data_IF_015325973964
#
_entry.id   IF_015325973964
#
_cell.length_a   1.000
_cell.length_b   1.000
_cell.length_c   1.000
_cell.angle_alpha   90.00
_cell.angle_beta   90.00
_cell.angle_gamma   90.00
#
_symmetry.space_group_name_H-M   'P 1'
#
loop_
_entity.id
_entity.type
_entity.pdbx_description
1 polymer ?
#
# COMPACT_ATOMS: atom_id res chain seq x y z
N UNK A 1 5.32 -69.07 -42.33
CA UNK A 1 5.42 -69.51 -40.54
C UNK A 1 6.02 -68.07 -40.11
N UNK A 2 5.16 -67.59 -39.17
CA UNK A 2 5.56 -67.04 -38.09
C UNK A 2 5.83 -65.55 -38.16
N UNK A 3 5.43 -64.47 -37.77
CA UNK A 3 5.55 -63.25 -36.77
C UNK A 3 6.81 -62.68 -36.54
N UNK A 4 6.91 -61.18 -36.77
CA UNK A 4 6.86 -60.51 -35.48
C UNK A 4 7.07 -59.03 -35.69
N UNK A 5 6.29 -58.18 -35.02
CA UNK A 5 6.33 -56.80 -34.91
C UNK A 5 7.68 -56.11 -34.33
N UNK A 6 8.24 -55.22 -34.55
CA UNK A 6 8.30 -54.35 -33.24
C UNK A 6 8.82 -52.79 -33.39
N UNK A 7 7.54 -52.03 -33.07
CA UNK A 7 7.51 -50.76 -32.91
C UNK A 7 8.47 -49.88 -32.19
N UNK A 8 9.03 -49.06 -32.85
CA UNK A 8 9.85 -48.14 -32.06
C UNK A 8 9.21 -46.87 -31.92
N UNK A 9 9.05 -46.80 -30.62
CA UNK A 9 8.34 -45.41 -29.76
C UNK A 9 9.54 -44.41 -29.33
N UNK A 10 8.87 -43.60 -30.19
CA UNK A 10 9.40 -41.85 -29.79
C UNK A 10 8.83 -41.37 -28.73
N UNK A 11 9.23 -41.10 -27.72
CA UNK A 11 9.32 -40.78 -26.41
C UNK A 11 9.44 -39.09 -26.30
N UNK A 12 8.55 -38.01 -26.87
CA UNK A 12 8.65 -36.67 -26.45
C UNK A 12 8.47 -36.29 -25.25
N UNK A 13 9.33 -35.90 -24.76
CA UNK A 13 9.70 -35.24 -23.21
C UNK A 13 9.24 -34.01 -23.50
N UNK A 14 8.12 -33.53 -23.04
CA UNK A 14 7.63 -31.95 -22.98
C UNK A 14 7.89 -31.56 -21.74
N UNK A 15 9.04 -30.68 -21.42
CA UNK A 15 9.39 -30.31 -20.09
C UNK A 15 8.69 -29.02 -19.56
N UNK A 16 7.64 -29.34 -19.66
CA UNK A 16 6.39 -27.91 -18.82
C UNK A 16 7.14 -27.32 -17.85
N UNK A 17 8.13 -26.28 -18.50
CA UNK A 17 8.58 -25.55 -17.11
C UNK A 17 7.23 -24.35 -16.61
N UNK A 18 6.87 -25.07 -16.00
CA UNK A 18 6.01 -23.65 -15.40
C UNK A 18 7.00 -22.54 -14.84
N UNK A 19 7.12 -21.70 -15.58
CA UNK A 19 7.10 -20.37 -14.99
C UNK A 19 5.64 -19.48 -14.46
N UNK A 20 6.01 -19.55 -13.20
CA UNK A 20 5.49 -18.78 -12.27
C UNK A 20 5.46 -17.68 -12.71
N UNK A 21 4.42 -17.12 -13.66
CA UNK A 21 4.07 -15.51 -13.70
C UNK A 21 3.31 -14.86 -12.64
N UNK A 22 4.39 -14.59 -11.39
CA UNK A 22 3.94 -13.66 -10.99
C UNK A 22 3.70 -12.48 -11.52
N UNK A 23 1.95 -11.89 -11.68
CA UNK A 23 1.64 -11.38 -12.77
C UNK A 23 2.00 -9.80 -11.89
N UNK A 24 2.54 -9.19 -12.80
CA UNK A 24 3.28 -7.77 -12.78
C UNK A 24 1.84 -6.82 -12.09
N UNK A 25 1.95 -5.94 -11.59
CA UNK A 25 1.18 -5.31 -11.01
C UNK A 25 0.46 -4.23 -12.44
N UNK A 26 -0.55 -4.52 -12.69
CA UNK A 26 -1.21 -3.41 -13.71
C UNK A 26 -1.16 -2.09 -13.20
N UNK A 27 -0.98 -0.97 -14.39
CA UNK A 27 -0.79 0.32 -13.57
C UNK A 27 -2.00 1.15 -12.90
N UNK A 28 -2.90 0.51 -13.58
CA UNK A 28 -4.44 0.61 -12.74
C UNK A 28 -4.63 0.56 -11.12
N UNK A 29 -3.89 -0.71 -11.20
CA UNK A 29 -3.90 -1.16 -9.50
C UNK A 29 -2.99 -0.33 -8.95
N UNK A 30 -2.20 0.02 -9.17
CA UNK A 30 -0.93 0.72 -8.29
C UNK A 30 -1.74 2.22 -8.10
N UNK A 31 -2.64 2.74 -9.09
CA UNK A 31 -2.97 4.19 -8.85
C UNK A 31 -4.12 3.83 -7.85
N UNK A 32 -5.03 3.21 -8.15
CA UNK A 32 -5.76 3.02 -7.04
C UNK A 32 -5.82 2.82 -5.99
N UNK A 33 -5.12 1.79 -5.73
CA UNK A 33 -4.77 1.51 -3.97
C UNK A 33 -4.11 2.14 -3.43
N UNK A 34 -2.52 3.15 -4.29
CA UNK A 34 -2.31 4.31 -3.56
C UNK A 34 -2.69 5.06 -3.54
N UNK A 35 -4.07 5.77 -4.34
CA UNK A 35 -5.18 6.78 -4.41
C UNK A 35 -5.93 6.51 -3.23
N UNK A 36 -6.08 5.12 -2.81
CA UNK A 36 -7.13 5.11 -1.74
C UNK A 36 -6.75 4.64 -0.22
N UNK A 37 -5.29 4.39 -0.34
CA UNK A 37 -4.36 4.27 1.31
C UNK A 37 -3.84 5.94 1.62
N UNK A 38 -3.74 6.99 0.35
CA UNK A 38 -3.01 7.77 0.32
C UNK A 38 -4.61 8.92 1.11
N UNK A 39 -5.89 8.80 1.23
CA UNK A 39 -6.54 9.51 1.30
C UNK A 39 -7.49 8.67 2.75
N UNK A 40 -7.22 7.39 2.99
CA UNK A 40 -7.38 6.76 4.23
C UNK A 40 -5.97 7.89 5.08
N UNK A 41 -5.23 8.11 4.78
CA UNK A 41 -4.14 8.58 5.50
C UNK A 41 -4.35 9.78 6.32
N UNK A 42 -4.70 10.60 5.35
CA UNK A 42 -5.28 11.57 5.22
C UNK A 42 -6.40 11.81 6.12
N UNK A 43 -7.45 11.21 5.83
CA UNK A 43 -8.88 11.22 6.66
C UNK A 43 -8.15 10.65 8.33
N UNK A 44 -7.35 9.26 8.00
CA UNK A 44 -7.11 9.32 9.69
C UNK A 44 -6.35 9.95 10.07
N UNK A 45 -5.55 11.20 9.95
CA UNK A 45 -4.70 11.87 10.39
C UNK A 45 -5.41 13.23 10.96
N UNK A 46 -6.87 13.80 10.07
CA UNK A 46 -7.76 14.75 10.36
C UNK A 46 -8.72 14.09 11.48
N UNK A 47 -8.97 12.31 11.79
CA UNK A 47 -9.96 12.19 12.57
C UNK A 47 -8.82 12.02 13.85
N UNK A 48 -7.04 11.96 13.78
CA UNK A 48 -6.35 11.98 15.16
C UNK A 48 -5.87 13.36 15.60
N UNK A 49 -6.32 14.58 14.83
CA UNK A 49 -5.92 15.90 15.16
C UNK A 49 -7.49 16.44 16.19
N UNK A 50 -8.59 15.66 15.74
CA UNK A 50 -9.47 16.13 16.19
C UNK A 50 -9.56 15.01 17.62
N UNK A 51 -9.40 13.44 17.47
CA UNK A 51 -10.17 12.47 18.97
C UNK A 51 -8.26 12.45 19.69
N UNK A 52 -7.43 12.65 19.27
CA UNK A 52 -6.36 12.62 19.97
C UNK A 52 -6.21 13.16 20.60
N UNK A 53 -5.16 13.03 22.08
CA UNK A 53 -5.37 13.75 23.58
C UNK A 53 -3.96 13.73 23.67
N UNK A 54 -2.58 13.02 23.39
CA UNK A 54 -1.19 13.09 23.37
C UNK A 54 -0.88 13.96 22.28
N UNK A 55 0.36 15.24 22.54
CA UNK A 55 0.46 15.87 21.88
C UNK A 55 1.49 15.79 20.56
N UNK A 56 2.22 14.90 20.81
CA UNK A 56 3.10 13.86 19.75
C UNK A 56 2.00 13.01 18.47
N UNK A 57 1.05 12.14 19.11
CA UNK A 57 -0.10 11.77 18.26
C UNK A 57 -0.77 12.91 17.65
N UNK A 58 -1.04 14.32 17.85
CA UNK A 58 -1.30 15.46 17.59
C UNK A 58 -0.49 15.96 16.27
N UNK A 59 1.11 15.86 16.95
CA UNK A 59 2.07 16.04 15.77
C UNK A 59 2.17 15.10 14.69
N UNK A 60 2.30 13.70 15.15
CA UNK A 60 2.55 12.71 14.24
C UNK A 60 1.23 13.14 12.53
N UNK A 61 -0.15 13.06 13.34
CA UNK A 61 -1.05 13.50 12.39
C UNK A 61 -1.11 14.60 11.56
N UNK A 62 -0.83 15.93 12.21
CA UNK A 62 -0.68 17.01 11.35
C UNK A 62 0.66 16.38 10.12
N UNK A 63 1.73 16.36 10.46
CA UNK A 63 2.68 15.33 9.38
C UNK A 63 2.07 14.64 8.66
N UNK A 64 1.00 13.32 8.66
CA UNK A 64 0.28 12.73 7.67
C UNK A 64 -0.22 13.36 6.78
N UNK A 65 -0.75 14.32 7.85
CA UNK A 65 -1.98 15.24 6.26
C UNK A 65 -1.51 15.97 5.90
N UNK A 66 -0.39 16.43 6.01
CA UNK A 66 0.63 17.33 5.13
C UNK A 66 1.27 16.25 4.51
N UNK A 67 1.91 15.41 4.37
CA UNK A 67 2.75 14.76 3.51
C UNK A 67 1.96 13.87 2.33
N UNK A 68 0.84 13.26 2.52
CA UNK A 68 0.21 12.39 2.31
C UNK A 68 -0.74 13.48 1.37
N UNK A 69 -1.43 14.76 1.87
CA UNK A 69 -1.89 15.56 0.56
C UNK A 69 -1.53 15.80 -0.54
N UNK A 70 0.02 15.92 -0.12
CA UNK A 70 1.06 16.08 -1.24
C UNK A 70 0.92 15.24 -2.21
N UNK A 71 1.36 14.08 -1.54
CA UNK A 71 1.39 12.76 -2.21
C UNK A 71 0.63 12.48 -3.26
N UNK A 72 -0.91 12.97 -2.53
CA UNK A 72 -2.01 12.43 -3.54
C UNK A 72 -2.08 13.25 -4.43
N UNK A 73 -1.57 14.63 -4.32
CA UNK A 73 -1.43 15.50 -5.30
C UNK A 73 -0.69 15.44 -6.39
N UNK A 74 0.32 14.79 -6.15
CA UNK A 74 1.05 14.15 -7.46
C UNK A 74 1.06 12.77 -8.00
N UNK A 75 0.54 12.35 -7.34
CA UNK A 75 -0.07 10.96 -8.10
C UNK A 75 -1.22 11.21 -8.39
N UNK A 76 -1.73 12.24 -8.23
CA UNK A 76 -3.23 12.28 -9.59
C UNK A 76 -3.40 13.14 -10.38
N UNK A 77 -2.04 14.08 -10.57
CA UNK A 77 -1.65 14.51 -11.54
C UNK A 77 -0.78 13.96 -13.01
N UNK A 78 -0.45 12.50 -12.12
CA UNK A 78 0.48 11.56 -13.02
C UNK A 78 -0.67 10.86 -13.37
N UNK A 79 -1.69 10.46 -12.80
CA UNK A 79 -2.72 9.39 -13.21
C UNK A 79 -3.93 10.32 -14.49
N UNK A 80 -4.07 11.98 -13.88
CA UNK A 80 -5.16 12.28 -14.84
C UNK A 80 -4.13 12.68 -16.67
N UNK A 81 -2.77 12.89 -16.27
CA UNK A 81 -1.54 13.31 -17.46
C UNK A 81 -1.62 11.91 -18.31
N UNK A 82 -1.74 11.16 -17.81
CA UNK A 82 -1.51 9.49 -18.48
C UNK A 82 -3.70 8.94 -18.57
N UNK A 83 -4.28 9.18 -18.15
CA UNK A 83 -5.95 9.17 -18.47
C UNK A 83 -5.98 7.89 -17.90
N UNK A 84 -5.32 7.31 -16.69
CA UNK A 84 -5.49 6.49 -16.16
C UNK A 84 -6.56 6.47 -15.24
N UNK A 85 -7.55 5.39 -14.96
CA UNK A 85 -8.76 5.17 -14.39
C UNK A 85 -8.55 5.39 -12.99
N UNK A 86 -9.31 5.86 -12.17
CA UNK A 86 -8.93 6.25 -10.85
C UNK A 86 -10.16 6.37 -10.23
N UNK A 87 -10.67 5.73 -9.23
CA UNK A 87 -12.45 5.76 -8.42
C UNK A 87 -12.11 7.20 -8.01
N UNK A 88 -13.49 7.96 -8.08
CA UNK A 88 -13.60 9.33 -8.01
C UNK A 88 -13.72 9.41 -6.29
N UNK A 89 -13.46 10.77 -6.05
CA UNK A 89 -13.48 11.16 -4.51
C UNK A 89 -14.21 10.79 -3.57
N UNK A 90 -15.66 10.48 -3.84
CA UNK A 90 -16.67 9.73 -2.89
C UNK A 90 -16.31 8.30 -2.71
N UNK A 91 -16.17 7.68 -3.76
CA UNK A 91 -15.99 6.12 -3.56
C UNK A 91 -14.01 6.56 -2.73
N UNK A 92 -13.15 6.83 -3.01
CA UNK A 92 -11.97 6.63 -2.70
C UNK A 92 -12.22 6.95 -0.78
N UNK A 93 -13.19 7.87 -0.42
CA UNK A 93 -13.17 8.16 0.76
C UNK A 93 -14.41 7.28 1.14
N UNK A 94 -14.83 6.71 0.46
CA UNK A 94 -15.76 5.60 1.25
C UNK A 94 -14.76 4.20 1.51
N UNK A 95 -13.64 3.71 0.25
CA UNK A 95 -12.72 3.11 0.56
C UNK A 95 -11.69 2.97 2.08
N UNK A 96 -11.48 4.85 1.96
CA UNK A 96 -10.73 5.28 3.14
C UNK A 96 -11.62 5.01 4.63
N UNK A 97 -12.26 4.91 5.11
CA UNK A 97 -13.47 4.80 6.11
C UNK A 97 -13.58 3.43 6.73
N UNK A 98 -13.40 3.06 5.33
CA UNK A 98 -13.19 1.57 5.94
C UNK A 98 -12.06 0.88 6.20
N UNK A 99 -10.87 1.55 5.80
CA UNK A 99 -9.43 1.39 6.20
C UNK A 99 -9.03 1.47 7.92
N UNK A 100 -9.73 3.24 8.21
CA UNK A 100 -10.00 3.73 9.42
C UNK A 100 -10.88 3.04 10.44
N UNK A 101 -11.63 1.89 10.41
CA UNK A 101 -12.52 1.54 11.01
C UNK A 101 -12.07 0.93 11.94
N UNK A 102 -11.22 0.54 12.31
CA UNK A 102 -10.47 -0.25 13.45
C UNK A 102 -9.85 0.72 14.68
N UNK A 103 -9.75 2.26 14.03
CA UNK A 103 -9.70 3.32 14.45
C UNK A 103 -10.60 4.07 16.25
N UNK A 104 -11.84 2.83 15.65
CA UNK A 104 -13.09 3.12 16.85
C UNK A 104 -13.21 1.66 17.82
N UNK A 105 -11.66 1.12 17.95
CA UNK A 105 -12.11 -0.18 18.54
C UNK A 105 -11.31 -0.60 19.44
N UNK A 106 -10.29 0.58 20.42
CA UNK A 106 -9.16 0.38 21.25
C UNK A 106 -9.09 1.23 22.79
N UNK A 107 -8.75 0.49 23.71
CA UNK A 107 -8.69 1.30 25.12
C UNK A 107 -8.36 2.46 24.83
N UNK A 108 -7.71 3.38 24.27
CA UNK A 108 -7.53 4.57 24.06
C UNK A 108 -7.38 5.15 22.32
N UNK A 109 -8.03 6.11 21.86
CA UNK A 109 -7.81 6.61 20.66
C UNK A 109 -6.36 6.79 20.04
N UNK A 110 -5.66 7.19 20.92
CA UNK A 110 -4.01 7.55 20.26
C UNK A 110 -3.28 5.94 20.29
N UNK A 111 -3.60 5.12 21.28
CA UNK A 111 -3.26 3.67 21.06
C UNK A 111 -3.83 2.89 19.30
N UNK A 112 -5.13 3.33 19.40
CA UNK A 112 -5.98 2.89 17.77
C UNK A 112 -4.75 3.16 16.87
N UNK A 113 -4.86 4.53 16.96
CA UNK A 113 -4.16 5.61 15.62
C UNK A 113 -2.44 5.02 15.59
N UNK A 114 -1.72 4.66 16.61
CA UNK A 114 -0.61 4.42 16.06
C UNK A 114 -0.43 2.92 16.00
N UNK A 115 -1.34 1.74 16.54
CA UNK A 115 -1.02 0.53 16.18
C UNK A 115 -1.49 0.21 14.27
N UNK A 116 -2.58 1.39 14.54
CA UNK A 116 -3.35 0.94 12.81
C UNK A 116 -2.45 2.09 11.92
N UNK A 117 -1.16 3.09 12.11
CA UNK A 117 -0.46 3.64 11.37
C UNK A 117 0.47 2.79 10.82
N UNK A 118 1.44 1.82 11.92
CA UNK A 118 2.16 1.31 11.51
C UNK A 118 1.84 0.58 10.44
N UNK A 119 0.71 -0.62 11.01
CA UNK A 119 0.08 -1.70 9.80
C UNK A 119 -0.45 -1.19 8.37
N UNK A 120 -0.65 0.24 8.42
CA UNK A 120 -1.13 1.14 7.09
C UNK A 120 0.16 1.64 6.32
N UNK A 121 0.61 1.79 7.17
CA UNK A 121 2.48 1.88 6.56
C UNK A 121 3.07 0.85 5.94
N UNK A 122 3.38 -0.05 6.68
CA UNK A 122 3.68 -1.86 6.17
C UNK A 122 3.09 -1.73 4.95
N UNK A 123 1.63 -2.30 4.97
CA UNK A 123 0.93 -2.59 3.91
C UNK A 123 1.27 -1.75 2.24
N UNK A 124 1.77 -0.19 2.86
CA UNK A 124 1.47 0.79 1.77
C UNK A 124 3.15 0.69 1.49
N UNK A 125 4.32 0.44 2.29
CA UNK A 125 5.53 0.15 1.70
C UNK A 125 5.74 -0.41 0.84
N UNK A 126 5.17 -1.76 1.28
CA UNK A 126 5.24 -2.89 0.51
C UNK A 126 4.77 -2.48 -1.25
N UNK A 127 3.41 -2.21 -1.43
CA UNK A 127 2.65 -1.73 -2.46
C UNK A 127 3.51 -1.26 -2.96
N UNK A 128 4.42 0.18 -2.71
CA UNK A 128 5.27 1.38 -3.00
C UNK A 128 6.85 0.47 -3.72
N UNK A 129 7.15 -0.60 -2.80
CA UNK A 129 8.77 -1.26 -3.25
C UNK A 129 8.04 -1.96 -4.44
N UNK A 130 7.05 -3.05 -4.37
CA UNK A 130 6.74 -3.58 -5.72
C UNK A 130 6.41 -2.75 -6.86
N UNK A 131 6.34 -1.61 -6.74
CA UNK A 131 5.86 -0.72 -8.16
C UNK A 131 7.08 -0.44 -8.74
N UNK A 132 7.78 0.25 -7.18
CA UNK A 132 9.40 0.63 -8.00
C UNK A 132 10.28 -0.10 -8.48
N UNK A 133 9.77 -1.34 -7.97
CA UNK A 133 10.87 -3.01 -8.51
C UNK A 133 10.13 -3.13 -9.68
N UNK A 134 9.21 -3.36 -9.91
CA UNK A 134 8.28 -4.78 -10.97
C UNK A 134 7.32 -3.24 -11.72
N UNK A 135 7.14 -2.80 -11.60
CA UNK A 135 6.23 -1.06 -12.11
C UNK A 135 6.73 -1.20 -13.81
N UNK A 136 5.97 -0.92 -14.76
CA UNK A 136 6.03 -0.79 -15.92
C UNK A 136 6.18 0.35 -16.86
N UNK A 137 4.82 1.32 -15.95
CA UNK A 137 5.33 2.89 -16.46
C UNK A 137 6.63 4.02 -15.45
N UNK A 138 7.18 4.30 -16.72
CA UNK A 138 8.39 5.22 -15.71
C UNK A 138 8.53 5.75 -14.92
N UNK A 139 7.07 6.44 -14.90
CA UNK A 139 6.45 7.95 -13.84
C UNK A 139 6.27 7.29 -12.67
N UNK A 140 5.41 6.04 -13.04
CA UNK A 140 4.72 5.37 -11.71
C UNK A 140 6.01 5.09 -10.76
N UNK A 141 6.80 3.90 -11.17
CA UNK A 141 8.35 3.82 -11.05
C UNK A 141 8.56 5.03 -9.94
N UNK A 142 9.00 6.06 -10.65
CA UNK A 142 9.53 7.48 -10.15
C UNK A 142 8.93 7.58 -9.00
N UNK A 143 7.97 7.84 -9.25
CA UNK A 143 6.72 8.49 -7.98
C UNK A 143 7.01 7.60 -6.63
N UNK A 144 7.08 5.90 -7.18
CA UNK A 144 6.48 5.20 -5.99
C UNK A 144 8.40 5.35 -4.96
N UNK A 145 9.79 5.10 -6.17
CA UNK A 145 10.81 5.07 -5.88
C UNK A 145 10.98 6.60 -5.11
N UNK A 146 10.73 7.87 -5.49
CA UNK A 146 10.99 9.15 -4.25
C UNK A 146 10.16 9.35 -3.11
N UNK A 147 9.13 8.38 -3.29
CA UNK A 147 7.85 8.29 -1.95
C UNK A 147 8.19 7.45 -0.93
N UNK A 148 9.03 6.22 -1.46
CA UNK A 148 9.35 5.51 -0.50
C UNK A 148 10.05 5.56 0.96
N UNK A 149 11.15 6.17 1.12
CA UNK A 149 11.87 7.12 1.96
C UNK A 149 11.19 7.69 3.20
N UNK A 150 10.25 8.26 2.63
CA UNK A 150 9.35 9.16 3.56
C UNK A 150 8.67 8.66 4.37
N UNK A 151 7.62 7.54 3.46
CA UNK A 151 6.79 5.75 4.13
C UNK A 151 7.79 5.24 5.18
N UNK A 152 9.14 5.38 4.83
CA UNK A 152 10.00 5.04 6.01
C UNK A 152 10.04 4.89 6.88
N UNK A 153 10.21 7.18 7.04
CA UNK A 153 10.46 7.03 7.95
C UNK A 153 9.04 7.74 8.74
N UNK A 154 7.97 7.48 8.20
CA UNK A 154 6.48 7.56 8.76
C UNK A 154 6.21 6.51 9.80
N UNK A 155 6.85 5.14 9.00
CA UNK A 155 6.80 4.01 10.09
C UNK A 155 7.34 3.82 11.08
N UNK A 156 9.05 4.11 11.02
CA UNK A 156 9.65 4.19 12.05
C UNK A 156 8.56 5.24 13.31
N UNK A 157 8.15 6.39 13.08
CA UNK A 157 8.12 7.46 13.87
C UNK A 157 6.27 6.82 14.84
N UNK A 158 5.37 6.40 13.89
CA UNK A 158 4.48 5.46 14.03
C UNK A 158 4.95 4.33 15.07
N UNK A 159 6.09 3.63 14.97
CA UNK A 159 6.41 2.55 15.74
C UNK A 159 6.99 3.04 17.11
N UNK A 160 7.32 4.36 17.32
CA UNK A 160 8.21 5.05 18.30
C UNK A 160 6.38 5.35 19.02
N UNK A 161 5.69 6.19 18.23
CA UNK A 161 4.22 6.20 19.13
C UNK A 161 3.79 4.72 19.46
N UNK A 162 3.45 3.74 19.34
CA UNK A 162 2.99 2.62 19.42
C UNK A 162 3.63 2.03 20.25
N UNK A 163 4.79 2.00 20.44
CA UNK A 163 5.92 1.62 21.69
C UNK A 163 5.47 2.88 23.16
N UNK A 164 4.92 4.48 22.96
CA UNK A 164 4.79 5.28 23.75
C UNK A 164 3.24 5.19 24.08
N UNK A 165 2.69 4.46 23.46
CA UNK A 165 0.84 4.44 23.80
C UNK A 165 0.30 3.22 24.25
N UNK A 166 1.62 2.69 24.10
CA UNK A 166 0.86 0.64 24.71
C UNK A 166 0.63 0.05 23.51
N UNK A 167 0.91 0.54 22.35
CA UNK A 167 0.68 -0.47 21.48
C UNK A 167 1.31 -1.85 20.94
N UNK A 168 0.96 -2.49 20.45
CA UNK A 168 1.41 -4.08 20.51
C UNK A 168 2.10 -4.30 18.85
N UNK A 169 1.91 -3.53 17.93
CA UNK A 169 2.39 -3.23 16.71
C UNK A 169 3.62 -3.08 16.29
N UNK A 170 4.59 -2.16 17.49
CA UNK A 170 5.65 -1.68 17.59
C UNK A 170 6.49 -3.24 17.52
N UNK A 171 5.99 -4.33 18.07
CA UNK A 171 7.02 -5.73 17.91
C UNK A 171 6.73 -6.88 16.94
#
# INVERSE_FOLDING_TARGET
MAKLLNTCAFTLLIGLRAQSAFAAQDNDDFVEDASAKGVAEVEAGKLAQEKGTAADVKSFADMMVKDHTAANAKLKSIADAKNLEVSDSAELIDKAKAMILELRSAKSFDQAYANNQVKAHEATIELFEKEASEGKDAELKAFATDTLPKLKAHLEHAKALAKAHGGDAAN
#
